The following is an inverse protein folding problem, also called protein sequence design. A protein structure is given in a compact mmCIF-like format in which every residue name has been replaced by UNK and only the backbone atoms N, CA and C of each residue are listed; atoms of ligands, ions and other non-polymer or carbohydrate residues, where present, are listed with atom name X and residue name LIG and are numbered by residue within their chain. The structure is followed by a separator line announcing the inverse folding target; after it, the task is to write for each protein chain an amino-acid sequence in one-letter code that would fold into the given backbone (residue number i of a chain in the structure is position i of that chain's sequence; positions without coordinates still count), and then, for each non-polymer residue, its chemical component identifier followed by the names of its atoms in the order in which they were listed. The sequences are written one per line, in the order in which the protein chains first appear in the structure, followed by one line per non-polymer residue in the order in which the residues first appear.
data_IF_931818051165
#
_entry.id   IF_931818051165
#
_cell.length_a   1.000
_cell.length_b   1.000
_cell.length_c   1.000
_cell.angle_alpha   90.00
_cell.angle_beta   90.00
_cell.angle_gamma   90.00
#
_symmetry.space_group_name_H-M   'P 1'
#
loop_
_entity.id
_entity.type
_entity.pdbx_description
1 polymer ?
#
# COMPACT_ATOMS: atom_id res chain seq x y z
N UNK A 1 4.63 2.02 -17.69
CA UNK A 1 5.86 1.30 -16.85
C UNK A 1 5.29 -0.23 -16.46
N UNK A 2 5.62 -0.87 -17.03
CA UNK A 2 5.25 -2.50 -16.39
C UNK A 2 5.75 -2.68 -15.09
N UNK A 3 5.66 -2.49 -13.91
CA UNK A 3 6.17 -2.82 -12.84
C UNK A 3 6.82 -4.88 -12.57
N UNK A 4 7.75 -4.73 -12.29
CA UNK A 4 8.45 -5.90 -12.38
C UNK A 4 8.33 -6.32 -10.81
N UNK A 5 7.50 -7.37 -10.82
CA UNK A 5 7.58 -8.11 -10.45
C UNK A 5 8.08 -9.65 -9.87
N UNK A 6 9.17 -9.91 -10.51
CA UNK A 6 9.36 -11.83 -11.31
C UNK A 6 10.19 -12.53 -9.96
N UNK A 7 10.26 -11.23 -9.15
CA UNK A 7 11.02 -11.53 -7.82
C UNK A 7 10.21 -10.78 -6.87
N UNK A 8 9.34 -11.78 -6.31
CA UNK A 8 8.47 -10.94 -5.18
C UNK A 8 8.10 -11.90 -4.14
N UNK A 9 8.31 -11.59 -2.80
CA UNK A 9 7.51 -12.26 -1.34
C UNK A 9 6.66 -11.72 -1.33
N UNK A 10 5.25 -13.04 -1.21
CA UNK A 10 3.66 -12.94 -0.74
C UNK A 10 3.60 -13.78 0.12
N UNK A 11 3.08 -13.27 1.11
CA UNK A 11 2.61 -13.73 2.36
C UNK A 11 1.19 -13.50 2.53
N UNK A 12 0.28 -14.46 3.32
CA UNK A 12 -0.68 -13.64 3.93
C UNK A 12 -0.51 -14.12 5.46
N UNK A 13 -1.11 -13.53 6.21
CA UNK A 13 -0.52 -12.74 7.44
C UNK A 13 -1.77 -12.49 8.18
N UNK A 14 -1.98 -12.94 9.80
CA UNK A 14 -2.76 -12.60 10.60
C UNK A 14 -2.76 -11.21 10.68
N UNK A 15 -3.62 -10.91 10.98
CA UNK A 15 -3.76 -8.96 11.31
C UNK A 15 -3.41 -8.87 12.83
N UNK A 16 -3.94 -9.87 13.81
CA UNK A 16 -3.91 -9.47 15.45
C UNK A 16 -2.57 -10.34 16.04
N UNK A 17 -2.49 -11.24 15.29
CA UNK A 17 -0.86 -11.64 15.75
C UNK A 17 0.77 -11.66 14.75
N UNK A 18 0.92 -10.87 13.77
CA UNK A 18 1.76 -10.95 12.31
C UNK A 18 1.89 -11.79 12.37
N UNK A 19 1.47 -12.91 12.39
CA UNK A 19 1.81 -14.21 11.92
C UNK A 19 2.05 -15.14 10.40
N UNK A 20 2.73 -15.22 9.82
CA UNK A 20 2.22 -15.57 8.46
C UNK A 20 1.24 -17.08 8.65
N UNK A 21 0.08 -16.77 7.71
CA UNK A 21 -0.63 -17.94 7.68
C UNK A 21 0.18 -18.38 6.66
N UNK A 22 0.36 -18.00 5.43
CA UNK A 22 0.51 -18.66 4.12
C UNK A 22 1.95 -18.16 3.44
N UNK A 23 2.75 -18.80 2.76
CA UNK A 23 3.68 -18.06 1.72
C UNK A 23 2.78 -18.83 0.20
N UNK A 24 3.04 -17.17 -0.38
CA UNK A 24 1.81 -17.46 -1.94
C UNK A 24 2.98 -17.41 -2.56
N UNK A 25 2.44 -18.10 -4.30
CA UNK A 25 3.51 -17.49 -5.53
C UNK A 25 3.09 -16.85 -6.13
N UNK A 26 4.05 -16.09 -7.16
CA UNK A 26 4.13 -15.11 -7.53
C UNK A 26 2.66 -15.15 -8.35
N UNK A 27 1.86 -16.43 -8.63
CA UNK A 27 0.60 -16.41 -9.43
C UNK A 27 -0.66 -15.73 -8.83
N UNK A 28 -0.35 -15.58 -7.37
CA UNK A 28 -1.28 -14.85 -6.29
C UNK A 28 -1.44 -13.85 -6.47
N UNK A 29 -0.79 -12.60 -7.70
CA UNK A 29 -0.78 -11.54 -7.96
C UNK A 29 -2.27 -11.50 -8.56
N UNK A 30 -2.66 -12.45 -9.38
CA UNK A 30 -3.69 -12.63 -10.50
C UNK A 30 -4.87 -12.98 -9.76
N UNK A 31 -4.94 -13.07 -8.17
CA UNK A 31 -6.16 -13.48 -7.77
C UNK A 31 -6.74 -12.08 -7.82
N UNK A 32 -7.89 -11.94 -7.36
CA UNK A 32 -9.01 -10.92 -7.08
C UNK A 32 -8.61 -10.23 -5.64
N UNK A 33 -8.75 -9.06 -5.96
CA UNK A 33 -8.17 -8.40 -4.58
C UNK A 33 -9.30 -8.56 -3.49
N UNK A 34 -10.52 -8.83 -3.75
CA UNK A 34 -11.66 -9.39 -3.06
C UNK A 34 -11.44 -10.56 -2.09
N UNK A 35 -10.17 -11.31 -2.47
CA UNK A 35 -9.41 -11.67 -0.89
C UNK A 35 -9.36 -11.12 0.09
N UNK A 36 -9.14 -10.56 0.15
CA UNK A 36 -9.19 -9.94 1.31
C UNK A 36 -10.42 -9.67 2.14
N UNK A 37 -11.40 -9.15 1.46
CA UNK A 37 -12.81 -8.98 1.97
C UNK A 37 -13.50 -10.64 2.49
N UNK A 38 -12.99 -11.29 1.75
CA UNK A 38 -13.53 -13.02 2.07
C UNK A 38 -12.72 -13.37 3.69
N UNK A 39 -11.48 -12.52 3.98
CA UNK A 39 -10.55 -13.13 4.98
C UNK A 39 -10.57 -11.79 5.60
N UNK A 40 -11.02 -11.26 6.05
CA UNK A 40 -10.98 -9.56 6.58
C UNK A 40 -10.04 -9.76 7.94
N UNK A 41 -9.36 -10.65 8.79
CA UNK A 41 -9.01 -11.25 9.66
C UNK A 41 -7.49 -11.25 9.07
N UNK A 42 -6.81 -11.53 7.81
CA UNK A 42 -5.97 -11.70 7.11
C UNK A 42 -5.14 -10.35 6.35
N UNK A 43 -4.24 -10.07 6.15
CA UNK A 43 -3.69 -9.02 5.40
C UNK A 43 -2.99 -9.85 4.42
N UNK A 44 -2.46 -8.95 3.38
CA UNK A 44 -1.32 -9.78 2.25
C UNK A 44 -0.02 -8.90 1.82
N UNK A 45 1.09 -9.65 2.42
CA UNK A 45 2.16 -8.80 2.81
C UNK A 45 2.99 -9.43 1.13
N UNK A 46 3.54 -7.55 0.42
CA UNK A 46 4.33 -7.59 -0.13
C UNK A 46 5.25 -7.24 -0.43
N UNK A 47 6.71 -7.86 -0.46
CA UNK A 47 7.87 -7.53 -0.61
C UNK A 47 8.45 -7.06 -1.80
N UNK A 48 9.43 -6.86 -2.64
CA UNK A 48 10.07 -6.66 -3.92
C UNK A 48 11.39 -5.73 -3.81
N UNK A 49 12.41 -6.06 -4.16
CA UNK A 49 13.42 -5.13 -4.77
C UNK A 49 12.87 -4.30 -5.48
N UNK A 50 11.75 -4.20 -6.39
CA UNK A 50 11.35 -2.93 -7.42
C UNK A 50 10.77 -1.98 -6.42
N UNK A 51 10.15 -2.20 -5.24
CA UNK A 51 9.96 -1.07 -4.34
C UNK A 51 11.01 0.05 -3.92
N UNK A 52 12.32 -0.20 -3.72
CA UNK A 52 13.58 0.39 -3.39
C UNK A 52 13.36 1.83 -3.97
N UNK A 53 13.04 1.81 -5.45
CA UNK A 53 13.03 2.93 -6.79
C UNK A 53 11.91 4.05 -5.94
N UNK A 54 10.70 3.35 -4.81
CA UNK A 54 10.03 4.24 -4.23
C UNK A 54 10.16 4.23 -2.86
N UNK A 55 11.26 4.06 -2.43
CA UNK A 55 11.54 4.21 -0.78
C UNK A 55 10.89 3.77 0.19
N UNK A 56 10.00 1.94 -0.54
CA UNK A 56 9.18 1.30 0.11
C UNK A 56 10.25 -0.03 0.00
N UNK A 57 9.91 -1.32 1.14
CA UNK A 57 10.71 -1.90 1.43
C UNK A 57 9.40 -3.15 0.92
N UNK A 58 7.78 -3.22 1.02
CA UNK A 58 6.95 -3.56 1.07
C UNK A 58 5.76 -2.99 1.09
N UNK A 59 4.91 -3.79 0.37
CA UNK A 59 3.28 -3.33 0.67
C UNK A 59 2.40 -4.17 1.24
N UNK A 60 1.49 -3.76 2.19
CA UNK A 60 0.57 -4.62 2.62
C UNK A 60 -0.88 -4.32 2.35
N UNK A 61 -1.73 -5.39 1.87
CA UNK A 61 -2.86 -5.09 1.39
C UNK A 61 -4.36 -5.46 2.22
N UNK A 62 -4.96 -5.34 2.91
CA UNK A 62 -5.89 -5.47 3.69
C UNK A 62 -7.46 -4.78 3.16
N UNK A 63 -8.42 -5.13 3.94
CA UNK A 63 -9.55 -4.50 4.54
C UNK A 63 -9.42 -4.51 5.87
N UNK A 64 -9.87 -2.65 6.02
CA UNK A 64 -9.49 -1.43 7.13
C UNK A 64 -10.68 -2.04 8.08
N UNK A 65 -9.71 -2.62 9.03
CA UNK A 65 -11.64 -2.85 10.06
C UNK A 65 -12.16 -1.76 10.73
N UNK A 66 -12.10 -0.57 10.87
CA UNK A 66 -12.81 0.78 11.27
C UNK A 66 -13.92 0.94 10.14
N UNK A 67 -12.73 1.27 9.10
CA UNK A 67 -13.28 2.07 7.59
C UNK A 67 -14.25 0.99 6.42
N UNK A 68 -13.77 -0.10 6.81
CA UNK A 68 -14.21 -1.12 5.93
C UNK A 68 -13.74 -0.64 4.10
N UNK A 69 -12.66 -0.39 4.11
CA UNK A 69 -12.27 -0.11 2.90
C UNK A 69 -11.06 -0.85 2.95
N UNK A 70 -10.54 -1.14 1.31
CA UNK A 70 -9.59 -1.70 0.54
C UNK A 70 -8.41 -0.39 0.65
N UNK A 71 -6.98 -1.61 1.74
CA UNK A 71 -6.31 0.05 2.12
C UNK A 71 -4.55 -1.20 1.62
N UNK A 72 -4.00 0.05 1.45
CA UNK A 72 -2.77 -0.44 1.32
C UNK A 72 -1.70 0.15 2.57
N UNK A 73 -1.12 -0.46 3.15
CA UNK A 73 -0.09 -0.20 4.45
C UNK A 73 1.33 0.01 3.49
N UNK A 74 1.64 0.66 4.00
CA UNK A 74 3.81 0.85 3.61
C UNK A 74 4.29 2.03 4.29
N UNK A 75 5.50 1.75 4.48
CA UNK A 75 6.89 2.12 5.45
C UNK A 75 7.10 2.86 4.31
N UNK A 76 7.29 4.34 3.96
CA UNK A 76 8.06 5.22 2.86
C UNK A 76 9.24 6.07 3.97
N UNK A 77 10.48 5.67 3.07
CA UNK A 77 11.79 6.04 3.94
C UNK A 77 11.91 7.59 3.03
N UNK A 78 11.41 8.22 4.43
CA UNK A 78 11.41 9.85 4.24
C UNK A 78 11.64 10.80 4.97
N UNK A 79 12.64 11.87 5.07
CA UNK A 79 12.88 12.76 5.76
C UNK A 79 11.33 13.33 6.59
N UNK A 80 11.47 13.89 8.31
CA UNK A 80 10.20 14.22 8.63
C UNK A 80 9.52 15.92 8.26
N UNK A 81 10.88 16.36 7.25
CA UNK A 81 10.52 18.10 7.32
C UNK A 81 9.34 17.47 5.69
N UNK A 82 9.11 16.84 5.30
CA UNK A 82 8.54 16.77 4.10
C UNK A 82 7.10 16.16 4.78
N UNK A 83 6.57 16.37 5.78
CA UNK A 83 5.18 16.25 6.42
C UNK A 83 3.97 16.77 5.61
N UNK A 84 4.26 18.05 5.51
CA UNK A 84 2.91 19.25 4.86
C UNK A 84 2.96 18.70 3.40
N UNK A 85 4.53 18.41 2.38
CA UNK A 85 4.24 17.93 1.15
C UNK A 85 3.42 16.76 1.09
N UNK A 86 3.46 15.84 1.79
CA UNK A 86 3.03 14.19 1.64
C UNK A 86 1.63 14.41 2.47
N UNK A 87 1.56 14.96 3.24
CA UNK A 87 0.15 15.41 3.35
C UNK A 87 -0.83 16.08 2.74
N UNK A 88 -0.06 17.27 2.28
CA UNK A 88 -1.15 17.67 0.64
C UNK A 88 -0.93 17.29 -0.42
N UNK A 89 -0.22 16.32 -0.74
CA UNK A 89 -0.33 15.54 -2.06
C UNK A 89 -1.18 14.49 -1.76
N UNK A 90 -1.49 13.43 -0.69
CA UNK A 90 -2.72 12.56 -0.31
C UNK A 90 -4.05 13.48 -0.18
N UNK A 91 -3.79 14.72 -0.06
CA UNK A 91 -5.44 15.28 -0.05
C UNK A 91 -5.96 16.24 -1.34
N UNK A 92 -4.64 16.19 -2.65
CA UNK A 92 -5.04 16.28 -4.17
C UNK A 92 -4.87 14.85 -4.42
N UNK A 93 -5.03 14.08 -4.43
CA UNK A 93 -4.73 13.15 -5.31
C UNK A 93 -5.69 11.90 -4.32
N UNK A 94 -6.25 11.80 -3.65
CA UNK A 94 -7.23 10.89 -2.84
C UNK A 94 -8.86 11.85 -3.51
N UNK A 95 -9.80 11.32 -3.79
CA UNK A 95 -11.05 11.27 -3.99
C UNK A 95 -12.07 11.42 -2.38
N UNK A 96 -13.12 12.15 -2.78
CA UNK A 96 -13.90 12.24 -1.32
C UNK A 96 -14.01 13.14 -0.56
N UNK A 97 -14.32 13.37 0.53
CA UNK A 97 -15.06 14.54 1.31
C UNK A 97 -13.94 13.68 2.64
N UNK A 98 -14.27 13.11 3.08
CA UNK A 98 -13.41 12.10 3.99
C UNK A 98 -12.44 10.99 3.25
N UNK A 99 -11.21 11.79 3.10
CA UNK A 99 -10.04 10.54 2.48
C UNK A 99 -9.29 8.95 3.21
N UNK A 100 -9.90 9.42 4.37
CA UNK A 100 -9.63 8.30 5.71
C UNK A 100 -8.19 8.31 5.86
N UNK A 101 -7.06 8.48 4.91
CA UNK A 101 -5.89 8.28 4.98
C UNK A 101 -4.95 8.47 6.11
N UNK A 102 -4.35 7.98 6.70
CA UNK A 102 -3.12 8.17 7.84
C UNK A 102 -1.93 8.29 7.11
N UNK A 103 -1.11 9.54 7.92
CA UNK A 103 0.03 9.37 7.62
C UNK A 103 0.70 9.49 9.25
N UNK A 104 1.72 9.02 9.62
CA UNK A 104 2.56 9.11 10.93
C UNK A 104 4.28 8.67 10.73
N UNK A 105 4.36 9.79 11.20
CA UNK A 105 5.73 9.65 10.72
C UNK A 105 6.87 8.76 12.50
N UNK A 106 7.37 7.80 12.35
CA UNK A 106 8.17 7.06 13.30
C UNK A 106 9.68 7.86 13.26
N UNK A 107 9.67 8.33 14.42
CA UNK A 107 10.71 9.15 14.38
C UNK A 107 11.93 7.74 15.14
N UNK A 108 11.55 6.76 15.55
CA UNK A 108 12.60 5.71 15.99
C UNK A 108 13.32 5.39 14.59
N UNK A 109 12.55 4.88 13.35
CA UNK A 109 13.01 3.88 12.08
C UNK A 109 13.20 4.86 11.22
N UNK A 110 12.88 6.64 10.84
CA UNK A 110 12.97 7.66 10.62
C UNK A 110 11.95 7.23 9.01
N UNK A 111 10.97 7.04 9.30
CA UNK A 111 9.98 6.41 7.93
C UNK A 111 8.65 6.83 8.42
N UNK A 112 7.31 7.34 7.80
CA UNK A 112 6.12 7.47 7.65
C UNK A 112 5.70 5.86 7.16
N UNK A 113 4.71 5.54 8.39
CA UNK A 113 4.06 4.74 8.38
C UNK A 113 2.54 5.32 6.96
N UNK A 114 2.02 4.59 6.60
CA UNK A 114 0.71 5.17 5.54
C UNK A 114 -0.05 4.27 5.13
N UNK A 115 -1.10 4.41 5.86
CA UNK A 115 -2.32 3.97 5.13
C UNK A 115 -3.37 4.74 4.45
N UNK A 116 -3.36 4.39 3.09
CA UNK A 116 -3.98 4.75 1.59
C UNK A 116 -5.06 3.95 1.39
N UNK A 117 -6.14 3.91 1.52
CA UNK A 117 -7.52 3.81 1.34
C UNK A 117 -7.84 3.64 -0.25
N UNK A 118 -7.44 2.28 -0.88
CA UNK A 118 -7.54 2.30 -2.08
C UNK A 118 -8.98 2.74 -3.22
N UNK A 119 -9.79 2.72 -2.28
CA UNK A 119 -11.29 3.08 -2.48
C UNK A 119 -11.41 4.48 -2.95
N UNK A 120 -10.44 5.55 -2.57
CA UNK A 120 -10.83 6.73 -3.47
C UNK A 120 -10.01 7.04 -4.03
N UNK A 121 -8.70 6.04 -4.22
CA UNK A 121 -8.12 6.48 -5.68
C UNK A 121 -8.81 6.57 -6.95
N UNK A 122 -7.95 7.26 -7.64
CA UNK A 122 -8.13 7.35 -9.14
C UNK A 122 -7.85 5.85 -9.94
N UNK A 123 -8.66 5.06 -10.63
CA UNK A 123 -8.79 3.86 -11.70
C UNK A 123 -8.72 2.27 -10.47
N UNK A 124 -8.92 3.17 -9.03
CA UNK A 124 -9.79 1.57 -7.81
C UNK A 124 -11.14 1.08 -8.75
N UNK A 125 -11.10 0.00 -8.47
CA UNK A 125 -11.78 -1.44 -8.40
C UNK A 125 -12.36 -2.55 -8.12
N UNK A 126 -13.11 -2.99 -7.04
CA UNK A 126 -13.40 -4.05 -6.20
C UNK A 126 -12.84 -5.61 -7.22
N UNK A 127 -13.53 -5.46 -8.60
CA UNK A 127 -13.10 -6.43 -9.44
C UNK A 127 -11.23 -6.75 -9.75
N UNK A 128 -10.24 -5.62 -9.09
CA UNK A 128 -9.27 -5.76 -9.87
C UNK A 128 -8.30 -6.79 -8.91
N UNK A 129 -7.47 -7.15 -9.84
CA UNK A 129 -6.24 -8.40 -9.04
C UNK A 129 -5.18 -7.56 -7.90
N UNK A 130 -4.86 -8.59 -7.53
CA UNK A 130 -3.74 -7.63 -6.32
C UNK A 130 -2.61 -7.55 -7.09
N UNK A 131 -2.43 -7.63 -8.54
CA UNK A 131 -1.24 -6.66 -8.99
C UNK A 131 -1.76 -5.34 -9.37
N UNK A 132 -3.19 -5.16 -9.71
CA UNK A 132 -3.10 -3.73 -10.18
C UNK A 132 -3.32 -3.21 -8.87
N UNK A 133 -3.69 -3.45 -7.75
CA UNK A 133 -3.68 -2.74 -6.72
C UNK A 133 -2.26 -2.39 -5.69
N UNK A 134 -1.41 -3.22 -6.24
CA UNK A 134 0.07 -3.22 -5.75
C UNK A 134 0.57 -1.89 -7.03
N UNK A 135 -0.02 -2.16 -8.22
CA UNK A 135 0.37 -1.32 -9.29
C UNK A 135 0.15 0.33 -8.56
N UNK A 136 -1.37 0.22 -9.09
CA UNK A 136 -1.98 1.48 -8.07
C UNK A 136 -1.07 2.15 -7.34
N UNK A 137 -1.38 1.64 -6.11
CA UNK A 137 -0.15 2.11 -4.83
C UNK A 137 1.57 2.49 -5.21
N UNK A 138 1.69 1.53 -6.01
CA UNK A 138 3.24 2.13 -6.54
C UNK A 138 3.52 3.14 -7.53
N UNK A 139 2.54 3.50 -8.23
CA UNK A 139 2.37 4.70 -9.15
C UNK A 139 2.08 5.90 -8.62
N UNK A 140 1.32 5.74 -7.25
CA UNK A 140 0.59 6.94 -6.20
C UNK A 140 1.87 7.34 -5.63
N UNK A 141 2.85 6.33 -5.27
CA UNK A 141 3.99 6.53 -4.51
C UNK A 141 5.34 7.55 -5.07
N UNK A 142 5.13 6.49 -6.09
CA UNK A 142 6.51 7.25 -6.94
C UNK A 142 6.50 8.81 -7.59
N UNK A 143 5.18 9.05 -8.00
CA UNK A 143 5.03 10.51 -8.23
C UNK A 143 4.68 11.39 -7.07
N UNK A 144 4.41 10.85 -5.63
CA UNK A 144 4.42 11.85 -4.54
C UNK A 144 6.35 11.65 -4.18
N UNK A 145 7.04 10.61 -4.68
CA UNK A 145 8.88 10.86 -4.73
C UNK A 145 8.82 11.45 -5.19
N UNK A 146 8.48 11.82 -6.70
CA UNK A 146 8.83 12.87 -7.35
C UNK A 146 8.42 13.78 -7.36
N UNK A 147 7.92 14.18 -6.96
CA UNK A 147 7.13 15.77 -6.21
C UNK A 147 8.15 16.09 -5.18
N UNK A 148 8.01 14.89 -4.39
CA UNK A 148 9.19 15.79 -3.46
C UNK A 148 10.88 16.27 -3.65
N UNK A 149 11.65 14.94 -4.63
CA UNK A 149 12.74 15.38 -4.88
C UNK A 149 12.62 16.55 -5.97
N UNK A 150 11.64 16.88 -6.82
CA UNK A 150 12.27 17.87 -7.70
C UNK A 150 12.46 19.04 -6.87
#
# INVERSE_FOLDING_TARGET
MDLNLSEVIIERCDKETEDVISKEQPSFLNTSLKHVKEFPNEFIYIESPTFEQIKVDAISLELDDVFQTYTALLGLRMQKKHTAAIKNYFNEHLKGENKYFSASFSGDEGMWDLNIPLDYMDGFSEDMTVNDAISLTYLLIETLVKEIEQ
#
